data_IF_455954178056
#
_entry.id   IF_455954178056
#
_cell.length_a   1.000
_cell.length_b   1.000
_cell.length_c   1.000
_cell.angle_alpha   90.00
_cell.angle_beta   90.00
_cell.angle_gamma   90.00
#
_symmetry.space_group_name_H-M   'P 1'
#
loop_
_entity.id
_entity.type
_entity.pdbx_description
1 polymer ?
#
# COMPACT_ATOMS: atom_id res chain seq x y z
N UNK A 1 21.17 10.03 -30.37
CA UNK A 1 20.09 10.88 -29.49
C UNK A 1 19.02 9.94 -28.51
N UNK A 2 19.21 9.58 -27.36
CA UNK A 2 18.82 8.40 -26.53
C UNK A 2 17.03 9.08 -26.62
N UNK A 3 16.07 8.71 -27.47
CA UNK A 3 14.71 9.02 -27.35
C UNK A 3 14.43 8.27 -25.86
N UNK A 4 14.49 9.06 -24.92
CA UNK A 4 13.68 8.30 -23.87
C UNK A 4 12.08 8.09 -24.14
N UNK A 5 11.70 7.06 -24.46
CA UNK A 5 10.24 6.45 -24.77
C UNK A 5 9.47 6.81 -23.44
N UNK A 6 8.49 8.03 -24.11
CA UNK A 6 8.03 8.89 -22.83
C UNK A 6 7.21 7.69 -21.59
N UNK A 7 7.28 7.52 -20.86
CA UNK A 7 7.08 6.97 -19.47
C UNK A 7 5.03 6.99 -19.73
N UNK A 8 4.51 5.82 -20.00
CA UNK A 8 3.66 5.99 -20.19
C UNK A 8 2.53 6.08 -18.62
N UNK A 9 1.24 6.67 -19.48
CA UNK A 9 0.30 7.75 -17.77
C UNK A 9 0.30 6.59 -16.91
N UNK A 10 0.19 5.27 -17.11
CA UNK A 10 -0.42 4.48 -16.26
C UNK A 10 0.88 3.82 -15.46
N UNK A 11 2.05 4.29 -15.85
CA UNK A 11 3.61 4.11 -15.01
C UNK A 11 3.02 4.95 -14.58
N UNK A 12 3.56 6.64 -14.74
CA UNK A 12 3.27 7.79 -13.61
C UNK A 12 2.61 7.46 -12.90
N UNK A 13 1.34 7.36 -12.95
CA UNK A 13 0.06 7.25 -12.19
C UNK A 13 0.59 6.36 -11.23
N UNK A 14 1.07 5.08 -11.69
CA UNK A 14 1.45 4.23 -10.73
C UNK A 14 2.63 3.71 -9.64
N UNK A 15 3.35 5.01 -10.22
CA UNK A 15 5.09 5.47 -9.26
C UNK A 15 4.87 6.35 -8.04
N UNK A 16 3.43 7.28 -8.83
CA UNK A 16 2.93 8.51 -7.75
C UNK A 16 2.27 7.83 -6.47
N UNK A 17 1.02 6.77 -6.89
CA UNK A 17 0.50 6.22 -5.95
C UNK A 17 1.49 5.11 -5.36
N UNK A 18 3.15 4.49 -5.67
CA UNK A 18 3.44 3.70 -4.77
C UNK A 18 4.32 4.68 -4.01
N UNK A 19 4.89 5.65 -4.48
CA UNK A 19 5.32 7.29 -3.55
C UNK A 19 4.49 6.98 -2.58
N UNK A 20 3.05 7.69 -2.42
CA UNK A 20 2.07 7.66 -1.88
C UNK A 20 2.06 6.50 -0.55
N UNK A 21 1.63 5.49 -1.01
CA UNK A 21 1.80 4.20 0.00
C UNK A 21 2.55 4.08 0.47
N UNK A 22 4.42 4.83 0.16
CA UNK A 22 5.28 3.92 1.07
C UNK A 22 5.47 5.13 2.22
N UNK A 23 5.19 7.14 1.99
CA UNK A 23 4.73 7.38 2.51
C UNK A 23 3.75 7.46 3.45
N UNK A 24 2.65 6.97 3.27
CA UNK A 24 1.53 6.83 4.11
C UNK A 24 2.13 5.49 5.49
N UNK A 25 3.13 4.12 4.34
CA UNK A 25 3.36 3.34 5.71
C UNK A 25 4.42 3.92 6.44
N UNK A 26 5.41 5.19 6.14
CA UNK A 26 6.50 5.61 6.76
C UNK A 26 5.75 6.44 7.96
N UNK A 27 4.82 7.25 7.54
CA UNK A 27 4.30 7.97 8.30
C UNK A 27 3.18 7.39 9.81
N UNK A 28 2.73 6.53 9.32
CA UNK A 28 2.26 5.89 10.16
C UNK A 28 3.26 4.49 11.06
N UNK A 29 4.07 4.75 10.52
CA UNK A 29 5.42 3.71 11.05
C UNK A 29 6.15 4.22 12.21
N UNK A 30 6.49 5.86 12.28
CA UNK A 30 7.01 6.65 13.00
C UNK A 30 5.75 7.50 13.98
N UNK A 31 4.84 8.03 13.07
CA UNK A 31 3.42 8.30 14.38
C UNK A 31 2.84 6.92 15.47
N UNK A 32 2.53 5.90 14.87
CA UNK A 32 2.05 5.18 16.12
C UNK A 32 3.14 4.58 16.13
N UNK A 33 3.34 5.30 17.77
CA UNK A 33 4.64 4.04 18.58
C UNK A 33 3.72 3.54 18.80
N UNK A 34 4.62 2.33 18.42
CA UNK A 34 4.42 0.91 18.46
C UNK A 34 4.33 -0.31 19.35
N UNK A 35 3.45 0.33 20.42
CA UNK A 35 3.82 -0.54 21.59
C UNK A 35 2.92 -2.46 21.33
N UNK A 36 2.32 -2.53 20.54
CA UNK A 36 1.82 -3.54 20.00
C UNK A 36 2.43 -4.51 18.79
N UNK A 37 2.84 -5.42 18.49
CA UNK A 37 3.36 -6.14 17.24
C UNK A 37 2.34 -6.09 16.20
N UNK A 38 1.23 -6.14 16.46
CA UNK A 38 -0.32 -6.27 15.30
C UNK A 38 -0.57 -4.99 14.77
N UNK A 39 0.14 -3.85 15.38
CA UNK A 39 0.22 -2.40 14.62
C UNK A 39 0.85 -2.28 13.67
N UNK A 40 2.11 -3.03 13.80
CA UNK A 40 3.00 -3.23 12.44
C UNK A 40 2.20 -3.42 11.01
N UNK A 41 1.35 -3.93 11.28
CA UNK A 41 1.01 -5.11 10.34
C UNK A 41 -0.03 -3.74 9.12
N UNK A 42 -0.38 -3.07 9.60
CA UNK A 42 -1.10 -1.65 8.87
C UNK A 42 -0.15 -0.92 8.45
N UNK A 43 0.94 -0.86 8.58
CA UNK A 43 2.08 0.29 7.68
C UNK A 43 3.09 -0.96 6.69
N UNK A 44 3.35 -2.34 6.98
CA UNK A 44 3.30 -3.39 6.49
C UNK A 44 2.88 -3.55 5.03
N UNK A 45 1.51 -3.64 5.26
CA UNK A 45 0.75 -3.37 4.29
C UNK A 45 0.18 -2.29 3.31
N UNK A 46 0.69 -1.58 3.44
CA UNK A 46 0.83 -0.08 2.82
C UNK A 46 2.25 -0.04 2.09
N UNK A 47 3.49 -0.71 2.67
CA UNK A 47 4.46 -0.80 1.92
C UNK A 47 4.45 -1.79 0.97
N UNK A 48 4.14 -2.99 1.30
CA UNK A 48 3.65 -3.97 0.22
C UNK A 48 2.91 -3.81 -0.58
N UNK A 49 1.62 -2.71 -0.77
CA UNK A 49 0.99 -2.45 -1.76
C UNK A 49 1.63 -1.27 -2.20
N UNK A 50 2.79 -0.14 -1.70
CA UNK A 50 3.02 -0.01 -2.77
C UNK A 50 4.33 -0.78 -3.36
N UNK A 51 5.11 -1.35 -2.75
CA UNK A 51 5.90 -2.57 -3.61
C UNK A 51 5.03 -3.27 -4.86
N UNK A 52 3.99 -3.50 -4.62
CA UNK A 52 2.82 -4.48 -6.02
C UNK A 52 2.36 -3.28 -6.74
N UNK A 53 2.33 -2.12 -6.70
CA UNK A 53 2.36 -1.15 -7.65
C UNK A 53 3.76 -0.38 -8.60
N UNK A 54 4.66 -0.78 -7.89
CA UNK A 54 6.30 -0.92 -8.56
C UNK A 54 6.34 -1.80 -9.59
N UNK A 55 5.95 -3.32 -8.68
CA UNK A 55 6.01 -4.50 -9.95
C UNK A 55 4.91 -4.02 -10.63
N UNK A 56 3.88 -3.72 -11.24
CA UNK A 56 2.83 -3.32 -11.92
C UNK A 56 3.60 -2.59 -13.13
N UNK A 57 4.06 -1.21 -12.58
CA UNK A 57 5.12 -0.79 -13.71
C UNK A 57 6.25 -1.58 -14.27
N UNK A 58 7.00 -2.34 -13.91
CA UNK A 58 7.85 -3.57 -14.26
C UNK A 58 7.01 -4.57 -15.25
N UNK A 59 6.16 -5.01 -14.78
CA UNK A 59 5.93 -5.95 -15.48
C UNK A 59 4.59 -5.60 -16.72
N UNK A 60 3.69 -4.42 -16.38
CA UNK A 60 3.08 -3.93 -17.04
C UNK A 60 1.58 -4.67 -17.70
N UNK A 61 1.49 -5.34 -16.18
CA UNK A 61 0.37 -6.26 -15.50
C UNK A 61 -0.11 -6.41 -14.24
N UNK A 62 -1.59 -5.60 -13.86
CA UNK A 62 -1.63 -5.45 -12.45
C UNK A 62 -1.93 -7.05 -11.54
N UNK A 63 -2.36 -8.32 -12.84
CA UNK A 63 -2.28 -9.16 -11.92
C UNK A 63 -1.22 -10.53 -12.38
N UNK A 64 -0.18 -10.18 -13.59
CA UNK A 64 0.58 -11.08 -13.58
C UNK A 64 1.91 -10.17 -12.92
N UNK A 65 2.29 -11.05 -12.15
CA UNK A 65 2.37 -12.67 -11.88
C UNK A 65 0.86 -12.79 -10.72
N UNK A 66 0.19 -13.70 -10.45
CA UNK A 66 -0.92 -13.95 -9.98
C UNK A 66 -0.90 -13.68 -8.27
N UNK A 67 0.14 -13.87 -7.88
CA UNK A 67 0.44 -13.21 -6.06
C UNK A 67 0.27 -12.18 -5.89
N UNK A 68 0.58 -11.32 -6.95
CA UNK A 68 0.29 -9.85 -6.61
C UNK A 68 -1.11 -9.50 -6.08
N UNK A 69 -1.86 -10.09 -7.28
CA UNK A 69 -3.59 -9.99 -6.96
C UNK A 69 -3.69 -10.32 -5.39
N UNK A 70 -3.06 -11.74 -4.47
CA UNK A 70 -3.38 -12.01 -2.93
C UNK A 70 -2.67 -11.28 -2.16
N UNK A 71 -1.62 -10.74 -2.50
CA UNK A 71 -0.87 -9.77 -2.44
C UNK A 71 -2.06 -8.17 -1.45
N UNK A 72 -2.26 -7.49 -2.89
CA UNK A 72 -3.05 -6.79 -3.00
C UNK A 72 -4.36 -6.98 -1.93
N UNK A 73 -5.13 -8.08 -2.44
CA UNK A 73 -6.60 -8.32 -1.67
C UNK A 73 -5.99 -8.73 0.01
N UNK A 74 -4.65 -9.07 -0.01
CA UNK A 74 -4.58 -9.51 1.68
C UNK A 74 -3.71 -8.08 2.26
N UNK A 75 -3.54 -7.10 1.96
CA UNK A 75 -3.36 -5.24 1.80
C UNK A 75 -4.61 -4.67 2.27
N UNK A 76 -5.92 -5.12 1.48
CA UNK A 76 -7.09 -4.37 1.47
C UNK A 76 -7.63 -5.28 2.93
N UNK A 77 -7.48 -6.38 2.88
CA UNK A 77 -8.03 -6.73 4.34
C UNK A 77 -7.66 -6.19 5.44
N UNK A 78 -6.32 -6.10 5.46
CA UNK A 78 -5.68 -5.19 7.19
C UNK A 78 -6.16 -4.28 7.13
N UNK A 79 -6.69 -3.30 5.86
CA UNK A 79 -7.28 -2.41 6.07
C UNK A 79 -8.37 -2.33 6.39
N UNK A 80 -8.99 -2.60 5.73
CA UNK A 80 -10.49 -3.44 6.44
C UNK A 80 -10.39 -3.81 7.73
N UNK A 81 -9.70 -4.43 8.10
CA UNK A 81 -9.99 -5.15 9.55
C UNK A 81 -9.16 -3.40 10.55
N UNK A 82 -8.28 -3.01 9.84
CA UNK A 82 -7.87 -1.79 10.92
C UNK A 82 -8.74 -0.59 11.00
N UNK A 83 -9.37 -0.75 9.96
CA UNK A 83 -10.68 0.78 9.88
C UNK A 83 -11.79 0.58 10.63
N UNK A 84 -12.04 -1.44 10.92
CA UNK A 84 -13.54 -1.86 11.77
C UNK A 84 -12.84 -1.69 13.75
N UNK A 85 -11.43 -1.91 13.54
CA UNK A 85 -11.06 -1.37 14.67
C UNK A 85 -11.12 -0.39 15.09
N UNK A 86 -11.09 0.78 14.59
CA UNK A 86 -10.79 2.01 14.57
C UNK A 86 -12.45 2.91 14.79
N UNK A 87 -13.26 2.21 14.16
CA UNK A 87 -14.75 2.42 13.99
C UNK A 87 -15.06 2.22 15.47
N UNK A 88 -15.16 0.89 15.93
CA UNK A 88 -15.18 0.15 17.35
C UNK A 88 -14.99 1.01 17.94
N UNK A 89 -13.71 1.64 18.07
CA UNK A 89 -13.14 2.38 18.94
C UNK A 89 -14.01 3.81 19.39
N UNK A 90 -14.32 4.35 18.21
CA UNK A 90 -15.18 5.75 18.14
C UNK A 90 -16.33 5.28 18.84
N UNK A 91 -17.38 3.93 18.70
CA UNK A 91 -18.24 3.69 19.44
C UNK A 91 -17.69 3.19 20.89
N UNK A 92 -17.29 3.51 21.81
CA UNK A 92 -16.62 3.18 22.98
C UNK A 92 -16.48 4.69 23.78
N UNK A 93 -16.50 5.29 22.92
CA UNK A 93 -16.30 7.03 23.61
C UNK A 93 -17.87 7.97 23.68
N UNK A 94 -18.71 7.11 22.66
CA UNK A 94 -19.84 8.07 22.77
C UNK A 94 -20.90 7.81 23.59
#
# INVERSE_FOLDING_TARGET
MNEAEPLSVHAVFNYAEAGLWFVIALVLAVRLRMGRPWRWLVPAAFGCFGVSDLIEVQTGAWWEPWWLFVLKAACVLVFLLAWLAFRRQGKRHG
#
